data_IF_435745656975
#
_entry.id   IF_435745656975
#
_cell.length_a   1.000
_cell.length_b   1.000
_cell.length_c   1.000
_cell.angle_alpha   90.00
_cell.angle_beta   90.00
_cell.angle_gamma   90.00
#
_symmetry.space_group_name_H-M   'P 1'
#
loop_
_entity.id
_entity.type
_entity.pdbx_description
1 polymer ?
#
# COMPACT_ATOMS: atom_id res chain seq x y z
N UNK A 1 -27.71 17.34 10.11
CA UNK A 1 -27.51 16.56 8.44
C UNK A 1 -26.52 15.19 8.99
N UNK A 2 -26.58 14.10 8.93
CA UNK A 2 -25.61 13.11 8.65
C UNK A 2 -24.22 13.35 8.38
N UNK A 3 -23.15 12.88 8.87
CA UNK A 3 -21.63 13.00 8.53
C UNK A 3 -21.14 12.14 7.64
N UNK A 4 -21.05 12.70 6.30
CA UNK A 4 -20.18 11.52 5.56
C UNK A 4 -18.66 11.91 5.72
N UNK A 5 -18.12 10.45 5.81
CA UNK A 5 -16.51 10.48 6.12
C UNK A 5 -16.29 9.73 4.92
N UNK A 6 -14.91 9.38 4.84
CA UNK A 6 -13.87 8.76 3.84
C UNK A 6 -14.28 7.49 4.17
N UNK A 7 -14.63 6.49 5.42
CA UNK A 7 -14.58 5.37 5.74
C UNK A 7 -16.10 4.95 5.09
N UNK A 8 -17.27 5.98 4.84
CA UNK A 8 -18.17 5.57 4.45
C UNK A 8 -18.40 5.55 2.71
N UNK A 9 -17.72 5.63 1.77
CA UNK A 9 -17.40 5.54 0.85
C UNK A 9 -16.49 4.11 0.59
N UNK A 10 -15.70 3.60 1.06
CA UNK A 10 -15.36 2.49 1.18
C UNK A 10 -15.73 1.16 1.47
N UNK A 11 -15.83 1.27 2.86
CA UNK A 11 -15.99 0.25 4.04
C UNK A 11 -16.92 -0.18 4.38
N UNK A 12 -17.86 -0.91 5.23
CA UNK A 12 -19.02 -1.39 5.44
C UNK A 12 -19.27 -0.68 6.98
N UNK A 13 -20.82 0.14 7.14
CA UNK A 13 -21.14 0.64 7.81
C UNK A 13 -20.87 0.44 9.15
N UNK A 14 -20.58 0.97 10.07
CA UNK A 14 -19.99 0.96 11.62
C UNK A 14 -17.85 0.84 11.61
N UNK A 15 -17.35 1.58 10.72
CA UNK A 15 -16.10 1.28 10.28
C UNK A 15 -16.26 3.23 11.23
N UNK A 16 -14.28 2.69 11.83
CA UNK A 16 -13.94 3.90 12.76
C UNK A 16 -13.55 5.09 11.65
N UNK A 17 -14.52 6.62 11.49
CA UNK A 17 -14.80 7.40 10.92
C UNK A 17 -13.08 8.12 11.03
N UNK A 18 -12.64 8.40 9.66
CA UNK A 18 -11.62 9.56 8.98
C UNK A 18 -11.58 10.09 7.81
N UNK A 19 -10.55 11.46 7.97
CA UNK A 19 -10.85 11.64 6.56
C UNK A 19 -9.47 11.27 6.43
N UNK A 20 -9.37 11.81 4.85
CA UNK A 20 -8.04 11.48 4.10
C UNK A 20 -7.45 12.85 4.48
N UNK A 21 -5.76 12.16 3.83
CA UNK A 21 -4.89 13.46 3.96
C UNK A 21 -5.28 14.54 2.08
N UNK A 22 -5.65 15.54 2.61
CA UNK A 22 -5.69 16.82 1.41
C UNK A 22 -6.55 15.68 0.25
N UNK A 23 -6.69 15.75 -0.76
CA UNK A 23 -7.17 15.17 -2.14
C UNK A 23 -7.25 13.57 -2.24
N UNK A 24 -6.41 12.67 -1.34
CA UNK A 24 -6.54 11.35 -1.54
C UNK A 24 -7.38 10.77 -1.57
N UNK A 25 -7.81 10.03 -1.83
CA UNK A 25 -8.58 8.87 -2.48
C UNK A 25 -8.57 8.10 -0.84
N UNK A 26 -9.50 7.68 -0.37
CA UNK A 26 -9.76 6.94 0.67
C UNK A 26 -8.76 5.41 0.85
N UNK A 27 -8.96 5.29 1.80
CA UNK A 27 -7.99 4.08 1.85
C UNK A 27 -8.29 2.57 1.47
N UNK A 28 -7.71 1.93 0.94
CA UNK A 28 -8.57 0.71 0.32
C UNK A 28 -9.66 0.86 -1.08
N UNK A 29 -9.35 2.57 -1.94
CA UNK A 29 -10.83 2.40 -2.62
C UNK A 29 -10.49 1.83 -4.18
N UNK A 30 -9.18 1.82 -4.11
CA UNK A 30 -8.59 0.40 -5.40
C UNK A 30 -6.79 -0.16 -5.24
N UNK A 31 -6.82 -0.92 -5.73
CA UNK A 31 -5.39 -1.83 -5.93
C UNK A 31 -4.58 -1.29 -6.86
N UNK A 32 -5.11 -1.04 -8.01
CA UNK A 32 -4.55 -0.46 -9.17
C UNK A 32 -3.81 0.74 -9.40
N UNK A 33 -2.70 0.64 -8.89
CA UNK A 33 -2.07 2.02 -9.74
C UNK A 33 -2.37 2.82 -10.29
N UNK A 34 -2.57 2.58 -11.58
CA UNK A 34 -3.32 3.44 -12.95
C UNK A 34 -4.54 3.77 -12.60
N UNK A 35 -5.33 3.13 -11.77
CA UNK A 35 -6.85 3.78 -11.48
C UNK A 35 -6.48 5.15 -10.75
N UNK A 36 -5.93 5.04 -9.64
CA UNK A 36 -5.14 5.81 -8.31
C UNK A 36 -4.92 6.71 -9.28
N UNK A 37 -3.52 6.60 -10.36
CA UNK A 37 -3.04 7.71 -11.04
C UNK A 37 -4.18 8.60 -11.87
N UNK A 38 -4.87 7.83 -12.23
CA UNK A 38 -6.03 8.58 -13.52
C UNK A 38 -6.65 9.57 -12.55
N UNK A 39 -7.74 9.13 -11.40
CA UNK A 39 -8.15 10.03 -10.63
C UNK A 39 -7.34 10.81 -9.76
N UNK A 40 -5.86 10.98 -9.90
CA UNK A 40 -5.44 11.61 -8.79
C UNK A 40 -4.68 12.87 -9.81
N UNK A 41 -4.42 12.63 -10.91
CA UNK A 41 -3.30 13.41 -11.65
C UNK A 41 -3.74 14.93 -11.61
N UNK A 42 -5.45 15.24 -12.07
CA UNK A 42 -5.96 16.96 -11.85
C UNK A 42 -5.69 17.39 -11.01
N UNK A 43 -6.11 16.45 -10.05
CA UNK A 43 -5.82 16.93 -8.64
C UNK A 43 -4.83 17.50 -8.05
N UNK A 44 -4.09 16.97 -7.77
CA UNK A 44 -2.20 17.17 -7.50
C UNK A 44 -1.97 17.69 -8.03
N UNK A 45 -1.94 18.06 -9.28
CA UNK A 45 -1.59 18.93 -10.29
C UNK A 45 -1.77 20.72 -9.96
N UNK A 46 -3.21 20.48 -8.82
CA UNK A 46 -3.89 21.87 -8.72
C UNK A 46 -2.85 21.89 -7.10
N UNK A 47 -2.16 21.62 -6.31
CA UNK A 47 -1.25 21.57 -5.19
C UNK A 47 0.25 22.60 -5.93
N UNK A 48 0.37 24.07 -5.76
CA UNK A 48 1.43 24.67 -5.55
C UNK A 48 2.16 24.95 -4.32
N UNK A 49 1.98 24.25 -3.29
CA UNK A 49 2.51 24.68 -2.49
C UNK A 49 2.80 23.13 -1.65
N UNK A 50 3.19 22.45 -2.06
CA UNK A 50 3.46 20.51 -2.05
C UNK A 50 2.70 19.58 -2.24
N UNK A 51 2.57 18.45 -3.12
CA UNK A 51 2.02 17.23 -2.71
C UNK A 51 2.73 15.86 -2.86
N UNK A 52 2.57 14.96 -2.71
CA UNK A 52 2.46 13.85 -2.87
C UNK A 52 1.42 12.94 -3.48
N UNK A 53 2.19 11.72 -4.25
CA UNK A 53 0.98 10.79 -4.26
C UNK A 53 1.82 9.38 -4.27
N UNK A 54 1.63 8.61 -3.45
CA UNK A 54 1.68 7.42 -2.71
C UNK A 54 1.54 6.13 -3.72
N UNK A 55 2.04 5.25 -4.61
CA UNK A 55 1.65 4.24 -5.22
C UNK A 55 2.32 3.38 -4.33
N UNK A 56 1.01 2.73 -3.70
CA UNK A 56 1.22 1.61 -3.05
C UNK A 56 1.12 0.21 -4.23
N UNK A 57 2.76 0.00 -4.54
CA UNK A 57 3.24 -1.66 -5.06
C UNK A 57 2.92 -2.71 -3.81
N UNK A 58 2.03 -4.25 -4.30
CA UNK A 58 2.36 -4.83 -3.41
C UNK A 58 3.69 -5.20 -3.30
N UNK A 59 4.31 -6.70 -3.31
CA UNK A 59 5.70 -6.80 -2.64
C UNK A 59 6.60 -5.76 -3.77
N UNK A 60 8.31 -6.08 -2.43
CA UNK A 60 9.21 -5.43 -3.19
C UNK A 60 9.18 -5.55 -4.62
N UNK A 61 9.29 -4.86 -5.59
CA UNK A 61 9.87 -4.64 -6.96
C UNK A 61 11.50 -5.16 -7.06
N UNK A 62 11.44 -6.96 -7.74
CA UNK A 62 13.05 -7.27 -7.22
C UNK A 62 14.01 -6.67 -8.42
N UNK A 63 13.08 -6.34 -9.80
CA UNK A 63 13.25 -6.38 -11.14
C UNK A 63 14.14 -4.90 -10.78
N UNK A 64 15.42 -4.27 -11.07
CA UNK A 64 15.52 -3.15 -11.57
C UNK A 64 14.90 -2.14 -12.57
N UNK A 65 14.82 -3.15 -13.81
CA UNK A 65 13.99 -2.67 -14.76
C UNK A 65 13.15 -2.58 -14.98
N UNK A 66 11.60 -3.35 -13.70
CA UNK A 66 10.70 -3.30 -13.73
C UNK A 66 10.29 -1.76 -13.27
N UNK A 67 11.09 -1.38 -11.93
CA UNK A 67 10.90 -0.58 -11.55
C UNK A 67 11.49 1.17 -12.62
N UNK A 68 12.12 0.85 -13.43
CA UNK A 68 12.50 2.29 -14.12
C UNK A 68 11.38 1.95 -15.12
N UNK A 69 11.19 1.04 -15.76
CA UNK A 69 9.66 1.01 -16.83
C UNK A 69 8.40 1.63 -16.02
N UNK A 70 8.08 0.92 -14.91
CA UNK A 70 6.99 2.28 -13.96
C UNK A 70 7.56 3.44 -14.11
N UNK A 71 8.57 4.10 -13.43
CA UNK A 71 8.83 5.21 -13.26
C UNK A 71 8.58 6.15 -14.78
N UNK A 72 9.45 5.44 -15.61
CA UNK A 72 9.13 6.12 -17.10
C UNK A 72 7.92 6.35 -17.19
N UNK A 73 7.18 5.11 -17.51
CA UNK A 73 5.63 5.24 -17.47
C UNK A 73 4.53 6.59 -16.78
N UNK A 74 4.85 6.29 -15.39
CA UNK A 74 4.19 7.32 -14.84
C UNK A 74 4.32 8.96 -15.46
N UNK A 75 5.49 8.93 -15.29
CA UNK A 75 6.62 10.40 -15.86
C UNK A 75 5.99 10.77 -17.34
N UNK A 76 5.96 9.60 -18.43
CA UNK A 76 5.51 10.29 -19.33
C UNK A 76 4.31 10.16 -19.94
N UNK A 77 2.94 9.55 -18.95
CA UNK A 77 2.02 9.90 -19.26
C UNK A 77 0.65 10.66 -18.04
N UNK A 78 1.43 11.21 -16.84
CA UNK A 78 0.91 11.79 -15.93
C UNK A 78 1.94 13.21 -15.62
N UNK A 79 0.97 14.08 -14.72
CA UNK A 79 2.01 15.53 -14.65
C UNK A 79 1.97 15.72 -13.45
N UNK A 80 1.73 14.40 -12.63
CA UNK A 80 2.10 14.31 -11.12
C UNK A 80 3.49 15.62 -10.74
N UNK A 81 3.49 16.38 -9.70
CA UNK A 81 4.67 17.13 -9.63
C UNK A 81 5.36 16.13 -8.62
N UNK A 82 4.97 15.12 -7.78
CA UNK A 82 5.71 14.46 -7.06
C UNK A 82 4.92 13.35 -6.82
N UNK A 83 5.84 11.52 -6.77
CA UNK A 83 5.25 10.41 -6.46
C UNK A 83 5.86 9.89 -6.04
N UNK A 84 4.99 8.77 -4.92
CA UNK A 84 6.50 7.64 -4.39
C UNK A 84 6.04 6.09 -5.09
N UNK A 85 6.76 5.33 -5.40
CA UNK A 85 6.80 3.88 -5.22
C UNK A 85 6.67 3.50 -3.25
N UNK A 86 5.80 2.94 -2.88
CA UNK A 86 5.93 2.04 -1.52
C UNK A 86 5.54 1.01 -1.52
N UNK A 87 7.03 0.33 -1.40
CA UNK A 87 6.52 -1.34 -1.63
C UNK A 87 6.04 -2.14 -0.27
N UNK A 88 5.28 -3.13 -0.25
CA UNK A 88 4.94 -3.45 0.92
C UNK A 88 5.69 -4.62 1.49
N UNK A 89 6.49 -4.62 3.08
CA UNK A 89 7.70 -5.53 3.44
C UNK A 89 7.05 -5.36 4.87
N UNK A 90 7.66 -6.94 5.27
CA UNK A 90 7.32 -7.33 7.01
C UNK A 90 8.94 -7.46 7.36
N UNK A 91 8.39 -6.78 9.33
CA UNK A 91 10.29 -6.81 9.54
C UNK A 91 10.10 -7.99 10.88
N UNK A 92 10.67 -9.29 10.60
CA UNK A 92 11.02 -10.18 11.56
C UNK A 92 12.86 -9.40 12.07
N UNK A 93 12.34 -9.36 14.16
CA UNK A 93 13.62 -9.35 14.92
C UNK A 93 14.77 -10.48 14.29
N UNK A 94 14.18 -11.26 13.58
CA UNK A 94 15.53 -12.22 13.51
C UNK A 94 16.10 -12.75 12.09
N UNK A 95 15.22 -12.42 11.40
CA UNK A 95 15.43 -12.20 9.93
C UNK A 95 15.82 -10.63 9.47
N UNK A 96 15.41 -9.86 9.85
CA UNK A 96 15.27 -8.17 9.23
C UNK A 96 13.65 -8.08 8.14
N UNK A 97 14.09 -7.78 6.42
CA UNK A 97 12.75 -7.75 5.97
C UNK A 97 12.53 -8.81 5.16
N UNK A 98 12.03 -8.82 5.17
CA UNK A 98 11.11 -9.92 4.35
C UNK A 98 9.98 -9.00 3.12
N UNK A 99 9.86 -9.76 1.77
CA UNK A 99 9.29 -9.00 0.82
C UNK A 99 7.27 -9.60 1.05
N UNK A 100 6.88 -7.97 0.96
CA UNK A 100 5.38 -8.75 1.16
C UNK A 100 4.52 -8.69 2.62
N UNK A 101 3.28 -8.89 3.01
CA UNK A 101 3.01 -8.78 3.92
C UNK A 101 2.94 -10.01 4.74
N UNK A 102 3.15 -9.86 6.16
CA UNK A 102 3.74 -11.29 6.91
C UNK A 102 2.98 -10.81 8.52
N UNK A 103 2.06 -11.70 8.68
CA UNK A 103 1.58 -11.23 10.21
C UNK A 103 2.59 -12.39 10.81
N UNK A 104 3.11 -13.26 10.37
CA UNK A 104 3.62 -14.52 11.38
C UNK A 104 5.30 -14.39 9.84
N UNK A 105 6.45 -14.72 10.28
CA UNK A 105 7.70 -14.72 9.86
C UNK A 105 7.68 -15.90 9.15
N UNK A 106 7.55 -15.92 7.87
CA UNK A 106 7.34 -17.54 7.37
C UNK A 106 8.90 -18.22 7.07
N UNK A 107 9.65 -16.74 7.31
CA UNK A 107 11.45 -18.23 8.13
C UNK A 107 11.17 -18.84 9.29
N UNK A 108 10.82 -17.75 9.89
CA UNK A 108 10.76 -18.50 11.85
C UNK A 108 9.90 -19.42 11.69
N UNK A 109 8.93 -19.86 10.88
CA UNK A 109 7.80 -20.73 10.40
C UNK A 109 8.64 -22.08 9.96
N UNK A 110 9.41 -21.91 9.00
CA UNK A 110 10.25 -23.12 8.47
C UNK A 110 11.00 -23.48 9.89
N UNK A 111 11.50 -22.46 10.44
CA UNK A 111 12.71 -23.46 11.45
C UNK A 111 12.02 -24.04 12.51
N UNK A 112 11.06 -23.09 13.12
CA UNK A 112 10.54 -24.32 13.94
C UNK A 112 9.39 -25.58 13.39
N UNK A 113 9.36 -25.36 12.30
CA UNK A 113 8.45 -27.01 11.52
C UNK A 113 6.91 -26.40 11.36
N UNK A 114 6.82 -25.18 11.03
CA UNK A 114 5.55 -25.17 11.33
C UNK A 114 4.93 -25.22 9.73
N UNK A 115 3.88 -25.79 9.46
CA UNK A 115 3.09 -26.30 8.28
C UNK A 115 1.95 -25.97 8.26
N UNK A 116 1.47 -25.27 7.55
CA UNK A 116 -0.13 -24.95 7.44
C UNK A 116 -1.18 -25.92 7.66
N UNK A 117 -2.18 -25.82 8.90
CA UNK A 117 -2.41 -26.55 9.35
C UNK A 117 -2.25 -27.43 10.28
N UNK A 118 -0.94 -27.14 10.99
CA UNK A 118 -0.82 -27.93 12.21
C UNK A 118 -1.34 -27.45 13.26
N UNK A 119 -1.45 -28.12 14.45
CA UNK A 119 -2.36 -27.74 15.32
C UNK A 119 -1.30 -27.52 16.58
N UNK A 120 -1.77 -26.47 17.60
CA UNK A 120 -1.27 -25.28 18.04
C UNK A 120 -0.48 -26.01 19.21
N UNK A 121 0.46 -26.81 19.27
CA UNK A 121 0.71 -27.20 20.56
C UNK A 121 1.23 -26.45 21.90
N UNK A 122 0.67 -25.72 22.23
CA UNK A 122 1.47 -24.84 23.92
C UNK A 122 1.87 -25.94 24.74
N UNK A 123 3.60 -26.55 24.33
CA UNK A 123 4.64 -26.61 25.33
C UNK A 123 4.91 -25.78 25.83
N UNK A 124 4.49 -25.77 27.22
CA UNK A 124 5.41 -25.00 28.49
C UNK A 124 6.62 -25.29 28.98
#
# INVERSE_FOLDING_TARGET
>A
PDIITAADLVEKPGTVPYYTNSSQLPVNYTDDIFEALDDQDEFQCKYTGGTVLHLYVGEKISSTTSVKNLVRKVSENYRLPYFSLTPTFSICPKHGYIAGEHRYCPKCDIEVGYRDGMEFDEIV
#
